data_IF_239143361739
#
_entry.id   IF_239143361739
#
_cell.length_a   1.000
_cell.length_b   1.000
_cell.length_c   1.000
_cell.angle_alpha   90.00
_cell.angle_beta   90.00
_cell.angle_gamma   90.00
#
_symmetry.space_group_name_H-M   'P 1'
#
loop_
_entity.id
_entity.type
_entity.pdbx_description
1 polymer ?
#
# COMPACT_ATOMS: atom_id res chain seq x y z
N UNK A 1 -6.93 -1.15 -20.23
CA UNK A 1 -5.14 -0.58 -20.83
C UNK A 1 -4.15 -1.74 -21.29
N UNK A 2 -3.39 -1.60 -19.60
CA UNK A 2 -2.29 -2.54 -19.44
C UNK A 2 -2.37 -3.94 -20.69
N UNK A 3 -4.05 -4.04 -20.30
CA UNK A 3 -4.14 -5.62 -21.27
C UNK A 3 -3.81 -5.07 -22.29
N UNK A 4 -4.65 -4.64 -22.81
CA UNK A 4 -4.99 -4.27 -23.87
C UNK A 4 -3.76 -3.89 -25.12
N UNK A 5 -3.07 -3.31 -24.40
CA UNK A 5 -1.21 -2.85 -24.68
C UNK A 5 -0.37 -4.02 -24.64
N UNK A 6 -0.97 -4.73 -24.07
CA UNK A 6 0.74 -5.88 -23.50
C UNK A 6 1.44 -5.18 -22.98
N UNK A 7 1.38 -3.93 -21.88
CA UNK A 7 2.53 -3.02 -21.14
C UNK A 7 2.36 -4.01 -19.84
N UNK A 8 3.62 -3.88 -19.42
CA UNK A 8 3.89 -4.29 -17.52
C UNK A 8 2.70 -2.86 -16.98
N UNK A 9 2.46 -3.58 -15.98
CA UNK A 9 1.45 -2.66 -14.92
C UNK A 9 2.12 -2.39 -13.76
N UNK A 10 2.91 -0.91 -13.33
CA UNK A 10 3.47 -0.99 -12.53
C UNK A 10 2.39 -0.05 -11.08
N UNK A 11 1.50 -0.71 -10.40
CA UNK A 11 0.35 -0.26 -10.07
C UNK A 11 0.74 -0.16 -8.57
N UNK A 12 0.32 0.99 -7.67
CA UNK A 12 0.16 1.02 -6.85
C UNK A 12 -0.59 0.45 -5.54
N UNK A 13 -0.89 0.07 -4.31
CA UNK A 13 -1.43 -0.69 -3.74
C UNK A 13 -2.87 0.22 -3.46
N UNK A 14 -2.95 1.28 -3.75
CA UNK A 14 -4.01 2.11 -3.50
C UNK A 14 -4.74 2.65 -5.35
N UNK A 15 -3.63 1.97 -6.03
CA UNK A 15 -4.74 2.16 -7.75
C UNK A 15 -5.69 2.15 -7.72
N UNK A 16 -6.15 0.54 -7.68
CA UNK A 16 -7.48 -0.02 -7.20
C UNK A 16 -7.11 -0.63 -9.12
N UNK A 17 -5.90 -0.92 -9.44
CA UNK A 17 -5.36 -1.07 -10.86
C UNK A 17 -4.97 -2.43 -10.82
N UNK A 18 -4.44 -2.91 -9.62
CA UNK A 18 -3.05 -3.97 -9.33
C UNK A 18 -3.94 -5.25 -9.43
N UNK A 19 -4.18 -5.52 -10.73
CA UNK A 19 -5.33 -7.23 -11.16
C UNK A 19 -4.70 -7.56 -12.35
N UNK A 20 -4.86 -8.41 -13.12
CA UNK A 20 -4.46 -9.26 -14.38
C UNK A 20 -3.02 -9.44 -14.61
N UNK A 21 -2.73 -10.02 -16.04
CA UNK A 21 -1.16 -10.65 -15.66
C UNK A 21 0.00 -9.58 -15.65
N UNK A 22 -0.77 -8.48 -15.94
CA UNK A 22 0.48 -7.40 -16.25
C UNK A 22 0.88 -6.62 -15.00
N UNK A 23 0.10 -6.58 -14.26
CA UNK A 23 0.23 -6.24 -12.89
C UNK A 23 1.41 -7.73 -12.50
N UNK A 24 2.66 -6.59 -12.15
CA UNK A 24 3.52 -6.87 -11.37
C UNK A 24 4.01 -6.40 -9.62
N UNK A 25 3.83 -7.59 -9.03
CA UNK A 25 4.56 -7.27 -7.87
C UNK A 25 6.26 -6.78 -7.81
N UNK A 26 6.34 -5.84 -6.94
CA UNK A 26 8.02 -5.95 -6.32
C UNK A 26 8.75 -5.03 -7.42
N UNK A 27 8.06 -4.57 -8.38
CA UNK A 27 8.39 -3.29 -9.31
C UNK A 27 9.78 -2.14 -9.01
N UNK A 28 9.04 -1.47 -8.13
CA UNK A 28 9.82 -0.35 -7.38
C UNK A 28 10.97 -1.28 -6.83
N UNK A 29 10.79 -2.53 -6.59
CA UNK A 29 13.10 -2.74 -6.35
C UNK A 29 13.11 -3.41 -7.31
N UNK A 30 12.82 -4.03 -8.41
CA UNK A 30 13.04 -3.71 -9.69
C UNK A 30 14.13 -2.64 -10.48
N UNK A 31 12.92 -1.69 -10.38
CA UNK A 31 13.84 -0.43 -10.85
C UNK A 31 14.73 0.29 -10.43
N UNK A 32 15.55 0.23 -8.83
CA UNK A 32 16.24 -0.09 -8.32
C UNK A 32 17.83 -0.50 -8.53
N UNK A 33 17.53 -1.77 -9.23
CA UNK A 33 18.69 -2.20 -9.99
C UNK A 33 19.08 -1.94 -11.27
N UNK A 34 20.16 -2.58 -11.43
CA UNK A 34 20.78 -2.69 -13.00
C UNK A 34 19.81 -2.73 -13.67
N UNK A 35 19.14 -3.93 -13.84
CA UNK A 35 18.89 -4.84 -14.91
C UNK A 35 17.36 -4.29 -14.84
N UNK A 36 16.93 -3.46 -14.16
CA UNK A 36 15.33 -2.42 -14.06
C UNK A 36 15.16 -1.53 -14.47
N UNK A 37 16.18 -0.85 -14.65
CA UNK A 37 16.80 0.19 -15.11
C UNK A 37 17.51 0.19 -16.40
N UNK A 38 17.86 -0.99 -16.69
CA UNK A 38 18.06 -0.98 -18.19
C UNK A 38 16.83 -1.42 -19.33
N UNK A 39 15.85 -2.23 -18.66
CA UNK A 39 15.00 -2.61 -18.91
C UNK A 39 13.78 -1.22 -18.96
N UNK A 40 13.74 -0.11 -18.00
CA UNK A 40 13.09 0.78 -18.29
C UNK A 40 13.74 1.44 -19.77
N UNK A 41 15.17 1.91 -19.43
CA UNK A 41 15.38 2.62 -20.77
C UNK A 41 14.85 2.27 -22.06
N UNK A 42 14.60 0.75 -21.85
CA UNK A 42 14.12 0.21 -23.42
C UNK A 42 12.37 0.45 -23.99
N UNK A 43 11.73 1.63 -22.78
CA UNK A 43 10.48 1.68 -23.23
C UNK A 43 10.72 2.96 -23.89
N UNK A 44 9.65 3.65 -24.96
CA UNK A 44 9.74 4.76 -25.45
C UNK A 44 8.67 5.68 -24.88
N UNK A 45 7.67 4.75 -24.23
CA UNK A 45 6.67 5.64 -23.93
C UNK A 45 6.02 5.32 -22.49
N UNK A 46 5.47 6.00 -21.76
CA UNK A 46 4.79 5.85 -20.07
C UNK A 46 3.74 6.12 -19.83
N UNK A 47 2.56 5.75 -19.46
CA UNK A 47 1.07 6.17 -19.58
C UNK A 47 1.31 6.31 -18.07
N UNK A 48 0.63 7.58 -17.45
CA UNK A 48 1.05 7.83 -15.39
C UNK A 48 -0.61 8.51 -15.52
N UNK A 49 -0.99 7.42 -14.46
CA UNK A 49 -2.45 7.61 -13.77
C UNK A 49 -2.46 7.69 -12.46
N UNK A 50 -3.35 8.85 -12.03
CA UNK A 50 -3.28 9.48 -10.99
C UNK A 50 -2.01 9.77 -9.73
N UNK A 51 -1.85 9.32 -9.21
CA UNK A 51 -0.30 9.73 -8.19
C UNK A 51 0.59 9.11 -7.97
N UNK A 52 1.51 8.23 -8.52
CA UNK A 52 2.37 7.67 -8.09
C UNK A 52 3.37 8.59 -6.93
N UNK A 53 3.49 8.38 -6.05
CA UNK A 53 4.73 9.05 -5.00
C UNK A 53 5.08 8.13 -4.27
N UNK A 54 4.87 6.98 -4.65
CA UNK A 54 5.08 6.18 -3.11
C UNK A 54 6.68 4.98 -3.32
N UNK A 55 7.42 5.50 -4.12
CA UNK A 55 8.47 4.64 -4.06
C UNK A 55 9.40 5.80 -5.11
N UNK A 56 10.69 6.06 -4.38
CA UNK A 56 11.64 7.06 -5.06
C UNK A 56 12.70 6.27 -6.43
N UNK A 57 11.95 4.75 -6.90
CA UNK A 57 12.34 4.16 -8.19
C UNK A 57 11.47 4.84 -9.31
N UNK A 58 10.15 4.77 -8.88
CA UNK A 58 9.18 5.60 -9.98
C UNK A 58 9.30 6.58 -9.79
N UNK A 59 9.73 7.65 -9.09
CA UNK A 59 10.34 9.01 -9.28
C UNK A 59 11.58 9.60 -10.19
N UNK A 60 12.05 8.26 -10.02
CA UNK A 60 13.66 8.21 -10.73
C UNK A 60 13.27 8.05 -12.40
N UNK A 61 12.46 6.88 -12.27
CA UNK A 61 11.49 6.88 -13.67
C UNK A 61 11.35 7.72 -14.73
N UNK A 62 9.75 8.56 -13.56
CA UNK A 62 9.21 9.59 -14.03
C UNK A 62 10.35 10.74 -14.12
N UNK A 63 11.26 11.00 -13.57
CA UNK A 63 13.15 11.58 -13.65
C UNK A 63 13.84 11.39 -15.43
N UNK A 64 13.14 10.39 -15.81
CA UNK A 64 14.26 10.09 -16.87
C UNK A 64 13.93 10.64 -18.34
N UNK A 65 15.03 10.54 -19.21
CA UNK A 65 15.10 11.79 -20.25
C UNK A 65 14.34 11.53 -21.78
N UNK A 66 14.37 10.05 -21.83
CA UNK A 66 14.31 9.32 -23.27
C UNK A 66 12.51 8.71 -23.38
N UNK A 67 11.95 9.06 -22.29
CA UNK A 67 10.57 8.67 -21.84
C UNK A 67 9.46 9.19 -22.60
N UNK A 68 8.73 9.47 -23.64
CA UNK A 68 7.55 9.48 -23.98
C UNK A 68 6.30 9.67 -22.76
N UNK A 69 6.19 10.65 -21.92
CA UNK A 69 5.35 10.85 -20.64
C UNK A 69 4.22 11.09 -20.89
N UNK A 70 2.79 10.13 -20.80
CA UNK A 70 1.82 11.05 -21.05
C UNK A 70 0.98 11.03 -19.83
N UNK A 71 0.41 11.70 -19.33
CA UNK A 71 -0.47 11.98 -18.06
C UNK A 71 -1.82 11.94 -18.33
N UNK A 72 -2.68 10.85 -17.61
CA UNK A 72 -4.15 11.04 -17.77
C UNK A 72 -4.64 11.51 -16.44
N UNK A 73 -5.14 12.42 -16.62
CA UNK A 73 -5.45 12.90 -15.22
C UNK A 73 -7.48 13.27 -15.63
N UNK A 74 -8.09 13.04 -14.02
CA UNK A 74 -9.11 13.27 -13.85
C UNK A 74 -9.49 14.70 -13.22
N UNK A 75 -8.20 15.40 -13.07
CA UNK A 75 -8.20 16.29 -12.39
C UNK A 75 -7.41 17.75 -13.16
N UNK A 76 -7.88 18.83 -12.38
CA UNK A 76 -7.05 20.04 -13.41
C UNK A 76 -5.83 19.98 -12.89
N UNK A 77 -5.14 19.54 -11.70
CA UNK A 77 -4.16 19.21 -11.08
C UNK A 77 -3.33 17.61 -11.80
N UNK A 78 -2.29 17.35 -11.84
CA UNK A 78 -1.83 16.36 -12.09
C UNK A 78 -0.34 16.21 -11.71
N UNK A 79 0.25 14.92 -11.52
CA UNK A 79 1.80 14.05 -11.10
C UNK A 79 2.40 14.78 -12.22
N UNK A 80 3.04 15.60 -11.91
CA UNK A 80 4.78 15.76 -12.39
C UNK A 80 5.55 16.27 -12.03
N UNK A 81 6.39 15.82 -10.58
CA UNK A 81 7.35 16.34 -9.68
C UNK A 81 8.21 16.67 -10.67
N UNK A 82 8.65 15.97 -11.85
CA UNK A 82 9.75 15.78 -12.82
C UNK A 82 9.80 17.23 -13.69
N UNK A 83 8.53 17.27 -14.07
CA UNK A 83 8.19 18.81 -15.25
C UNK A 83 8.76 17.70 -16.65
N UNK A 84 8.21 16.97 -16.60
CA UNK A 84 8.68 15.66 -18.20
C UNK A 84 7.53 15.54 -18.49
N UNK A 85 6.68 15.61 -18.03
CA UNK A 85 5.34 15.13 -18.75
C UNK A 85 4.94 15.85 -20.20
N UNK A 86 5.00 15.11 -20.87
CA UNK A 86 5.05 15.64 -22.57
C UNK A 86 2.99 15.65 -23.03
N UNK A 87 2.51 15.02 -22.28
CA UNK A 87 1.15 15.15 -22.92
C UNK A 87 0.44 15.41 -21.42
N UNK A 88 -0.80 15.83 -20.92
CA UNK A 88 -1.78 15.51 -20.20
C UNK A 88 -2.95 15.61 -20.49
N UNK A 89 -3.34 14.05 -20.52
CA UNK A 89 -4.88 14.34 -20.96
C UNK A 89 -5.90 13.75 -20.23
N UNK A 90 -6.74 14.83 -20.54
CA UNK A 90 -8.16 14.80 -19.01
C UNK A 90 -8.86 13.51 -19.47
N UNK A 91 -9.09 12.52 -18.69
CA UNK A 91 -10.05 11.26 -19.03
C UNK A 91 -10.66 11.67 -17.87
N UNK A 92 -12.35 11.38 -18.38
CA UNK A 92 -13.12 10.84 -17.58
C UNK A 92 -12.75 9.65 -16.17
N UNK A 93 -13.46 9.59 -15.24
CA UNK A 93 -13.27 8.34 -14.01
C UNK A 93 -14.88 7.41 -14.81
N UNK A 94 -14.94 7.04 -15.38
CA UNK A 94 -15.45 5.52 -15.46
C UNK A 94 -16.37 5.10 -14.04
N UNK A 95 -18.08 5.87 -13.91
CA UNK A 95 -18.45 5.04 -13.09
C UNK A 95 -18.21 2.98 -13.30
N UNK A 96 -18.78 2.85 -12.12
CA UNK A 96 -19.28 1.24 -12.52
C UNK A 96 -19.39 1.03 -13.90
N UNK A 97 -18.05 -0.14 -14.66
CA UNK A 97 -18.19 -0.26 -16.20
C UNK A 97 -18.26 -1.32 -16.42
N UNK A 98 -18.64 -1.84 -17.63
CA UNK A 98 -18.80 -3.69 -17.86
C UNK A 98 -17.30 -3.79 -18.45
N UNK A 99 -16.94 -5.01 -18.21
CA UNK A 99 -15.85 -5.64 -18.98
C UNK A 99 -15.59 -4.77 -20.42
N UNK A 100 -16.65 -5.31 -21.53
CA UNK A 100 -17.18 -4.51 -23.08
C UNK A 100 -16.65 -3.26 -23.02
N UNK A 101 -17.19 -2.50 -21.94
CA UNK A 101 -17.38 -1.38 -22.00
C UNK A 101 -15.78 -0.25 -21.47
N UNK A 102 -15.31 -1.36 -20.59
CA UNK A 102 -13.59 -0.93 -20.05
C UNK A 102 -12.49 -0.82 -21.55
N UNK A 103 -12.70 -2.76 -22.64
CA UNK A 103 -12.30 -2.53 -23.27
C UNK A 103 -12.05 -2.19 -24.53
N UNK A 104 -13.58 -1.28 -24.93
CA UNK A 104 -13.68 -0.16 -25.85
C UNK A 104 -13.30 1.33 -25.54
N UNK A 105 -13.22 1.41 -24.59
CA UNK A 105 -12.34 2.58 -24.22
C UNK A 105 -10.47 2.26 -23.69
N UNK A 106 -10.51 1.30 -23.85
CA UNK A 106 -8.97 1.10 -23.86
C UNK A 106 -8.77 1.08 -25.48
N UNK A 107 -9.49 0.54 -26.06
CA UNK A 107 -9.16 0.51 -27.60
C UNK A 107 -8.97 2.29 -28.58
N UNK A 108 -10.12 2.75 -27.70
CA UNK A 108 -10.15 3.99 -28.06
C UNK A 108 -9.02 4.84 -27.67
N UNK A 109 -8.95 4.99 -26.90
CA UNK A 109 -7.32 5.80 -25.74
C UNK A 109 -6.52 5.13 -26.55
N UNK A 110 -5.69 4.06 -26.78
CA UNK A 110 -4.44 3.49 -27.41
C UNK A 110 -4.55 3.95 -28.80
N UNK A 111 -5.61 4.01 -29.55
CA UNK A 111 -5.76 4.43 -30.66
C UNK A 111 -5.47 5.98 -31.08
N UNK A 112 -6.07 6.67 -29.95
CA UNK A 112 -5.85 8.43 -30.23
C UNK A 112 -4.65 8.52 -29.76
N UNK A 113 -4.02 7.76 -28.45
CA UNK A 113 -2.45 8.12 -28.52
C UNK A 113 -1.62 7.82 -29.36
N UNK A 114 -2.23 6.92 -30.23
CA UNK A 114 -0.86 6.01 -31.06
C UNK A 114 0.01 5.29 -30.85
N UNK A 115 -0.70 4.62 -29.52
CA UNK A 115 0.37 3.37 -28.77
C UNK A 115 -0.44 2.43 -29.61
N UNK A 116 1.14 1.66 -29.80
CA UNK A 116 1.05 0.37 -30.21
C UNK A 116 1.12 -0.49 -29.17
N UNK A 117 0.68 -2.19 -29.32
CA UNK A 117 0.72 -3.35 -28.40
C UNK A 117 1.81 -3.46 -28.65
N UNK A 118 2.22 -4.25 -27.52
CA UNK A 118 3.81 -4.33 -27.73
C UNK A 118 4.07 -6.29 -27.24
N UNK A 119 4.95 -6.51 -27.87
CA UNK A 119 4.95 -8.07 -28.33
C UNK A 119 5.11 -8.45 -27.12
N UNK A 120 4.67 -10.48 -26.82
CA UNK A 120 5.06 -11.13 -25.59
C UNK A 120 6.43 -10.92 -25.04
N UNK A 121 7.27 -10.92 -25.31
CA UNK A 121 8.48 -10.90 -24.87
C UNK A 121 9.31 -10.29 -24.18
N UNK A 122 8.42 -8.38 -24.21
CA UNK A 122 8.53 -7.39 -22.98
C UNK A 122 7.67 -7.81 -21.54
N UNK A 123 6.79 -8.03 -22.04
CA UNK A 123 6.11 -8.35 -21.04
C UNK A 123 6.45 -9.50 -20.03
N UNK A 124 6.88 -10.50 -20.44
CA UNK A 124 7.65 -11.82 -20.22
C UNK A 124 9.06 -10.97 -19.45
N UNK A 125 10.00 -10.71 -20.13
CA UNK A 125 11.14 -9.64 -19.73
C UNK A 125 10.87 -8.90 -18.14
N UNK A 126 10.05 -8.32 -18.26
CA UNK A 126 9.55 -7.91 -16.93
C UNK A 126 9.51 -8.89 -15.90
N UNK A 127 8.52 -9.78 -16.08
CA UNK A 127 7.62 -11.05 -15.06
C UNK A 127 9.47 -11.43 -14.88
N UNK A 128 10.41 -12.29 -15.84
CA UNK A 128 11.07 -12.92 -15.61
C UNK A 128 12.34 -12.08 -14.61
N UNK A 129 12.28 -10.44 -14.62
CA UNK A 129 13.38 -9.72 -14.29
C UNK A 129 12.73 -9.81 -12.64
N UNK A 130 11.66 -9.64 -12.36
CA UNK A 130 11.20 -9.65 -11.31
C UNK A 130 11.31 -11.23 -10.23
N UNK A 131 10.80 -12.29 -11.49
CA UNK A 131 11.24 -13.18 -10.55
C UNK A 131 12.79 -13.73 -10.11
N UNK A 132 13.81 -12.73 -11.03
CA UNK A 132 15.28 -12.85 -10.80
C UNK A 132 15.53 -12.36 -9.38
N UNK A 133 14.64 -11.18 -8.70
CA UNK A 133 15.17 -10.48 -7.82
C UNK A 133 14.99 -11.79 -6.64
N UNK A 134 16.19 -11.70 -6.16
CA UNK A 134 16.12 -12.27 -4.42
C UNK A 134 15.62 -11.79 -3.94
N UNK A 135 15.24 -13.62 -3.46
CA UNK A 135 14.11 -13.66 -1.97
C UNK A 135 13.99 -12.65 -0.79
N UNK A 136 12.98 -12.26 -0.24
CA UNK A 136 13.11 -11.07 0.16
C UNK A 136 14.05 -11.63 1.79
N UNK A 137 14.13 -10.82 2.62
CA UNK A 137 14.79 -11.23 4.19
C UNK A 137 14.92 -12.80 4.76
N UNK A 138 15.48 -12.67 5.62
CA UNK A 138 15.65 -14.26 5.95
C UNK A 138 14.58 -14.44 7.42
N UNK A 139 14.21 -15.62 6.98
CA UNK A 139 13.03 -16.27 7.75
C UNK A 139 13.39 -16.14 9.37
N UNK A 140 12.47 -15.62 9.88
CA UNK A 140 12.70 -15.12 11.44
C UNK A 140 12.92 -13.77 11.73
N UNK A 141 13.50 -12.71 10.74
CA UNK A 141 13.37 -11.35 11.25
C UNK A 141 12.43 -10.55 11.21
N UNK A 142 12.40 -9.86 12.27
CA UNK A 142 11.10 -8.26 12.25
C UNK A 142 10.80 -7.71 10.80
N UNK A 143 11.52 -7.93 9.76
CA UNK A 143 10.62 -7.45 8.05
C UNK A 143 10.08 -8.93 7.80
N UNK A 144 10.16 -9.75 8.08
CA UNK A 144 9.63 -11.02 7.54
C UNK A 144 8.43 -11.52 8.47
N UNK A 145 8.43 -10.77 9.67
CA UNK A 145 7.06 -10.64 10.56
C UNK A 145 6.18 -10.18 9.98
N UNK A 146 6.65 -8.57 9.91
CA UNK A 146 5.72 -7.44 9.27
C UNK A 146 5.00 -7.92 8.11
N UNK A 147 6.28 -8.19 7.53
CA UNK A 147 5.56 -8.29 6.26
C UNK A 147 4.68 -9.99 5.86
N UNK A 148 4.78 -10.61 6.69
CA UNK A 148 3.64 -11.92 6.70
C UNK A 148 2.26 -10.72 7.40
N UNK A 149 2.13 -10.43 8.35
CA UNK A 149 0.83 -9.71 8.36
C UNK A 149 0.66 -8.59 7.05
N UNK A 150 1.52 -8.25 6.46
CA UNK A 150 0.95 -7.23 5.60
C UNK A 150 0.13 -7.98 4.10
N UNK A 151 1.27 -9.24 4.20
CA UNK A 151 0.69 -10.40 2.67
C UNK A 151 -1.14 -10.91 3.58
N UNK A 152 -0.93 -11.29 4.75
CA UNK A 152 -2.28 -11.97 4.93
C UNK A 152 -3.25 -10.85 5.07
N UNK A 153 -3.28 -9.64 5.42
CA UNK A 153 -4.08 -8.89 5.20
C UNK A 153 -4.86 -8.60 3.64
N UNK A 154 -3.66 -7.94 2.86
CA UNK A 154 -4.09 -8.30 1.13
C UNK A 154 -4.96 -9.22 1.12
N UNK A 155 -4.31 -10.58 1.14
CA UNK A 155 -4.78 -11.99 0.33
C UNK A 155 -6.37 -11.85 1.01
N UNK A 156 -6.43 -11.51 2.34
CA UNK A 156 -8.04 -11.58 2.72
C UNK A 156 -8.83 -10.26 2.21
N UNK A 157 -8.05 -9.07 1.72
CA UNK A 157 -8.55 -8.29 0.75
C UNK A 157 -8.84 -8.24 -0.42
N UNK A 158 -8.65 -9.84 -1.14
CA UNK A 158 -8.90 -10.07 -2.36
C UNK A 158 -10.30 -11.12 -2.41
N UNK A 159 -11.08 -11.31 -1.21
CA UNK A 159 -12.14 -12.08 -1.42
C UNK A 159 -13.44 -11.23 -1.57
N UNK A 160 -14.31 -11.66 -2.16
CA UNK A 160 -14.96 -10.97 -2.88
C UNK A 160 -16.12 -10.58 -1.50
N UNK A 161 -16.47 -9.23 -1.46
CA UNK A 161 -17.41 -8.68 -0.07
C UNK A 161 -16.20 -8.77 0.84
N UNK A 162 -15.02 -8.42 0.82
CA UNK A 162 -13.90 -7.97 1.87
C UNK A 162 -13.82 -6.52 1.81
N UNK A 163 -14.38 -6.20 3.50
CA UNK A 163 -14.12 -4.52 3.55
C UNK A 163 -13.59 -4.20 2.50
N UNK A 164 -13.35 -2.56 3.36
CA UNK A 164 -12.29 -1.40 2.27
C UNK A 164 -11.10 -1.75 3.06
N UNK A 165 -10.36 -1.57 2.58
CA UNK A 165 -8.97 -1.52 3.12
C UNK A 165 -8.45 -0.31 3.35
N UNK A 166 -8.40 0.33 4.62
CA UNK A 166 -7.39 1.26 4.84
C UNK A 166 -6.34 1.07 5.26
N UNK A 167 -4.94 1.67 4.40
CA UNK A 167 -3.44 1.79 4.43
C UNK A 167 -2.98 2.95 4.88
N UNK A 168 -2.43 2.40 6.31
CA UNK A 168 -1.43 3.40 7.27
C UNK A 168 -0.20 3.75 6.11
N UNK A 169 0.48 5.05 6.48
CA UNK A 169 1.63 5.33 5.88
C UNK A 169 2.75 4.82 6.35
N UNK A 170 3.87 5.32 6.01
CA UNK A 170 5.25 4.96 6.54
C UNK A 170 5.35 3.37 5.66
N UNK A 171 5.63 2.51 6.58
CA UNK A 171 6.22 1.15 6.24
C UNK A 171 5.31 -0.05 5.72
N UNK A 172 3.92 0.18 6.44
CA UNK A 172 2.93 -0.59 5.77
C UNK A 172 2.17 -0.35 4.16
N UNK A 173 2.50 0.77 4.09
CA UNK A 173 2.08 0.81 2.35
C UNK A 173 2.96 0.78 1.71
N UNK A 174 4.37 0.61 2.05
CA UNK A 174 5.20 0.18 1.47
C UNK A 174 5.67 -1.16 0.92
N UNK A 175 5.43 -2.04 2.13
CA UNK A 175 5.56 -3.40 2.47
C UNK A 175 4.48 -4.26 1.57
N UNK A 176 3.24 -3.50 1.52
CA UNK A 176 2.04 -3.64 0.61
C UNK A 176 2.61 -3.12 -1.08
N UNK A 177 3.02 -2.37 -1.22
CA UNK A 177 3.46 -2.08 -2.88
C UNK A 177 4.52 -2.58 -2.99
N UNK A 178 5.55 -3.26 -2.79
CA UNK A 178 6.49 -4.88 -2.63
C UNK A 178 5.77 -5.98 -2.57
N UNK A 179 4.98 -6.09 -2.06
CA UNK A 179 4.60 -7.86 -1.69
C UNK A 179 3.15 -7.72 -2.01
N UNK A 180 2.00 -7.21 -2.47
CA UNK A 180 0.50 -7.58 -2.56
C UNK A 180 0.93 -8.44 -3.93
N UNK A 181 0.35 -9.46 -4.19
CA UNK A 181 0.09 -10.04 -5.03
C UNK A 181 -1.08 -9.62 -5.96
N UNK A 182 -0.89 -9.14 -7.42
CA UNK A 182 -2.08 -9.04 -8.08
C UNK A 182 -3.55 -10.53 -7.89
N UNK A 183 -4.42 -9.95 -7.89
CA UNK A 183 -5.82 -10.68 -7.78
C UNK A 183 -6.40 -10.97 -9.25
N UNK A 184 -7.91 -11.54 -8.93
CA UNK A 184 -8.33 -11.55 -10.41
C UNK A 184 -9.41 -9.84 -10.08
N UNK A 185 -9.36 -8.92 -8.77
CA UNK A 185 -10.14 -8.09 -8.85
C UNK A 185 -8.81 -7.21 -7.96
N UNK A 186 -8.99 -5.85 -8.10
CA UNK A 186 -7.72 -4.81 -7.20
C UNK A 186 -8.78 -4.50 -5.62
N UNK A 187 -8.01 -5.11 -4.44
CA UNK A 187 -8.97 -4.48 -3.14
C UNK A 187 -9.44 -3.10 -3.60
N UNK A 188 -9.80 -3.01 -2.81
CA UNK A 188 -10.56 -1.57 -2.29
C UNK A 188 -9.94 -0.91 -1.88
N UNK A 189 -8.68 -0.65 -1.56
CA UNK A 189 -7.71 0.17 -0.93
C UNK A 189 -7.58 1.56 -1.07
N UNK A 190 -7.51 2.26 0.57
CA UNK A 190 -7.28 3.54 0.41
C UNK A 190 -6.25 4.09 1.06
N UNK A 191 -6.11 4.77 1.01
CA UNK A 191 -4.90 5.29 2.04
C UNK A 191 -4.54 7.32 2.29
N UNK A 192 -4.19 7.85 3.17
CA UNK A 192 -3.69 8.69 2.77
C UNK A 192 -2.67 9.82 2.29
N UNK A 193 -2.69 9.50 1.18
CA UNK A 193 -1.13 9.35 0.14
C UNK A 193 -0.86 11.08 -0.16
N UNK A 194 -1.95 12.36 0.64
CA UNK A 194 -1.36 13.31 0.07
C UNK A 194 -0.42 14.36 0.63
N UNK A 195 -0.63 14.06 1.96
CA UNK A 195 0.52 14.70 2.01
C UNK A 195 1.54 13.22 3.68
N UNK A 196 1.02 12.17 3.45
CA UNK A 196 1.78 10.99 3.65
C UNK A 196 1.59 10.79 5.19
N UNK A 197 0.99 11.25 5.81
CA UNK A 197 0.94 11.61 7.23
C UNK A 197 0.16 10.73 8.11
N UNK A 198 0.54 10.01 9.37
CA UNK A 198 0.29 9.20 10.31
C UNK A 198 -0.82 9.55 11.15
N UNK A 199 -1.46 10.76 10.92
CA UNK A 199 -2.79 11.50 11.96
C UNK A 199 -3.53 10.89 10.81
N UNK A 200 -4.93 11.08 12.00
CA UNK A 200 -6.29 11.10 11.44
C UNK A 200 -6.46 9.50 10.67
N UNK A 201 -5.63 8.37 11.10
CA UNK A 201 -5.98 7.27 9.62
C UNK A 201 -6.72 6.93 10.39
N UNK A 202 -7.37 6.28 11.83
CA UNK A 202 -8.27 5.86 12.67
C UNK A 202 -9.60 6.83 12.34
N UNK A 203 -9.34 8.26 12.50
CA UNK A 203 -10.49 8.53 11.93
C UNK A 203 -11.25 9.00 10.86
N UNK A 204 -10.09 8.92 9.63
CA UNK A 204 -10.11 8.41 8.45
C UNK A 204 -11.28 7.29 8.32
N UNK A 205 -10.89 5.97 8.96
CA UNK A 205 -11.35 4.68 8.86
C UNK A 205 -13.37 4.54 9.38
N UNK A 206 -13.27 5.74 10.18
CA UNK A 206 -14.68 5.52 11.18
C UNK A 206 -15.09 6.06 9.86
N UNK A 207 -14.50 8.00 9.19
CA UNK A 207 -15.37 8.42 8.34
C UNK A 207 -15.64 7.62 7.14
N UNK A 208 -14.80 6.63 6.30
CA UNK A 208 -15.34 5.54 5.54
C UNK A 208 -16.87 4.65 5.80
N UNK A 209 -16.43 4.57 7.09
CA UNK A 209 -17.25 3.04 7.59
C UNK A 209 -18.69 4.07 7.57
N UNK A 210 -19.00 5.63 8.05
CA UNK A 210 -20.01 6.65 8.60
C UNK A 210 -20.57 6.67 6.93
N UNK A 211 -19.51 6.84 5.69
CA UNK A 211 -19.81 7.20 4.77
C UNK A 211 -20.77 6.45 3.57
N UNK A 212 -19.84 4.83 3.59
CA UNK A 212 -20.04 3.77 2.81
C UNK A 212 -21.36 3.05 3.57
N UNK A 213 -21.64 3.04 4.99
CA UNK A 213 -22.12 1.99 5.85
C UNK A 213 -21.77 0.35 5.50
N UNK A 214 -20.39 0.41 5.08
CA UNK A 214 -19.87 -0.90 5.16
C UNK A 214 -18.37 -1.14 5.88
N UNK A 215 -18.71 -2.47 6.48
CA UNK A 215 -17.61 -2.06 7.38
C UNK A 215 -16.07 -1.97 6.85
N UNK A 216 -15.16 -1.47 7.54
CA UNK A 216 -13.78 -1.16 7.43
C UNK A 216 -12.94 -1.98 7.64
N UNK A 217 -11.32 -2.23 7.32
CA UNK A 217 -10.33 -2.92 7.80
C UNK A 217 -9.45 -1.60 8.03
N UNK A 218 -8.32 -1.25 8.99
CA UNK A 218 -7.63 -0.87 8.80
C UNK A 218 -5.96 -1.43 8.86
N UNK A 219 -5.03 -1.51 8.09
CA UNK A 219 -3.98 -1.95 9.04
C UNK A 219 -2.62 -0.32 8.46
N UNK A 220 -2.12 -0.67 9.60
CA UNK A 220 -0.73 0.63 10.06
C UNK A 220 0.43 0.27 11.52
N UNK A 221 1.19 0.70 11.70
CA UNK A 221 2.19 0.83 12.17
C UNK A 221 1.88 1.61 13.62
N UNK A 222 2.59 1.18 14.69
CA UNK A 222 2.06 1.14 16.27
C UNK A 222 1.89 2.76 16.59
N UNK A 223 3.15 3.37 16.03
CA UNK A 223 3.46 5.22 15.99
C UNK A 223 2.06 5.79 15.38
N UNK A 224 1.81 5.27 14.00
CA UNK A 224 0.43 5.73 13.61
C UNK A 224 -1.19 5.36 14.33
N UNK A 225 -1.12 4.02 14.95
CA UNK A 225 -2.15 4.14 15.94
C UNK A 225 -2.16 4.56 17.13
N UNK A 226 -0.90 5.03 17.59
CA UNK A 226 -0.58 5.72 18.76
C UNK A 226 -1.10 7.38 19.03
N UNK A 227 -0.41 7.66 17.62
CA UNK A 227 -0.82 9.06 17.28
C UNK A 227 -2.45 9.85 16.69
N UNK A 228 -3.70 8.27 16.79
CA UNK A 228 -4.92 8.35 16.37
C UNK A 228 -5.55 7.59 17.20
N UNK A 229 -5.55 7.28 18.36
CA UNK A 229 -5.80 6.36 19.03
C UNK A 229 -7.45 6.93 19.58
N UNK A 230 -7.06 7.37 19.77
CA UNK A 230 -8.48 8.46 20.58
C UNK A 230 -9.47 9.29 19.63
N UNK A 231 -9.27 8.50 17.92
CA UNK A 231 -10.69 8.78 17.54
C UNK A 231 -11.21 7.65 17.80
N UNK A 232 -10.94 6.73 18.00
CA UNK A 232 -11.73 5.34 19.06
C UNK A 232 -12.84 5.91 19.38
N UNK A 233 -12.72 6.65 20.45
CA UNK A 233 -13.71 6.90 21.69
C UNK A 233 -15.28 7.22 20.55
N UNK A 234 -16.00 7.28 21.32
CA UNK A 234 -17.80 7.43 20.79
C UNK A 234 -18.24 7.49 21.85
N UNK A 235 -19.41 8.56 21.86
CA UNK A 235 -20.49 8.81 22.31
C UNK A 235 -21.12 7.71 23.07
N UNK A 236 -21.51 7.62 24.27
CA UNK A 236 -22.74 6.26 24.68
C UNK A 236 -23.83 6.06 23.82
N UNK A 237 -24.30 7.11 22.82
CA UNK A 237 -25.65 7.46 21.80
C UNK A 237 -24.81 7.19 20.48
N UNK A 238 -23.78 7.27 20.13
CA UNK A 238 -23.46 7.30 18.93
C UNK A 238 -23.58 5.58 18.50
N UNK A 239 -23.43 5.21 17.51
CA UNK A 239 -23.45 3.62 16.89
C UNK A 239 -21.82 3.25 16.99
N UNK A 240 -21.71 1.86 16.86
CA UNK A 240 -20.66 1.86 17.15
C UNK A 240 -20.11 1.52 15.71
N UNK A 241 -18.83 1.86 14.93
CA UNK A 241 -18.53 1.45 13.90
C UNK A 241 -17.81 0.00 13.68
N UNK A 242 -18.66 -0.77 12.32
CA UNK A 242 -17.37 -1.73 11.91
C UNK A 242 -16.45 -1.76 11.29
N UNK A 243 -15.72 -1.70 12.53
CA UNK A 243 -14.60 -1.03 12.49
C UNK A 243 -12.98 -2.10 12.65
N UNK A 244 -12.10 -2.77 12.05
CA UNK A 244 -11.22 -3.58 12.48
C UNK A 244 -9.51 -2.80 12.52
N UNK A 245 -9.11 -2.41 13.69
CA UNK A 245 -7.77 -2.21 13.05
C UNK A 245 -6.80 -3.41 13.62
N UNK A 246 -5.77 -3.55 12.37
CA UNK A 246 -4.88 -4.80 12.64
C UNK A 246 -3.51 -3.62 12.50
N UNK A 247 -2.90 -3.66 13.77
CA UNK A 247 -1.41 -2.87 14.21
C UNK A 247 -0.23 -3.63 14.20
N UNK A 248 0.77 -3.22 13.28
CA UNK A 248 2.11 -3.78 12.79
C UNK A 248 2.84 -3.22 13.79
N UNK A 249 2.90 -3.99 15.27
CA UNK A 249 4.10 -3.09 16.53
C UNK A 249 4.98 -3.65 16.20
N UNK A 250 6.02 -3.18 15.10
CA UNK A 250 7.27 -3.19 15.37
C UNK A 250 8.57 -2.23 15.94
N UNK A 251 8.00 -1.89 17.82
CA UNK A 251 8.59 -1.19 18.15
C UNK A 251 8.88 0.26 17.38
N UNK A 252 8.28 0.90 16.77
CA UNK A 252 8.82 1.76 16.33
C UNK A 252 8.60 2.96 14.99
N UNK A 253 8.88 3.60 14.81
CA UNK A 253 9.13 4.02 13.11
C UNK A 253 10.20 3.54 12.18
N UNK A 254 10.02 2.18 12.40
CA UNK A 254 10.77 1.16 11.17
C UNK A 254 10.92 1.49 9.97
N UNK A 255 10.18 2.70 9.12
CA UNK A 255 10.83 3.35 7.91
C UNK A 255 12.10 3.88 8.28
N UNK A 256 12.48 4.68 9.31
CA UNK A 256 13.60 5.11 9.30
C UNK A 256 15.33 4.14 9.42
N UNK A 257 14.91 3.04 9.70
CA UNK A 257 15.95 2.24 9.66
C UNK A 257 16.08 2.03 8.07
N UNK A 258 15.25 1.91 7.00
CA UNK A 258 15.89 1.98 5.74
C UNK A 258 16.18 3.38 4.58
N UNK A 259 16.62 4.54 5.89
CA UNK A 259 17.03 5.55 5.40
C UNK A 259 18.73 5.53 5.52
N UNK A 260 19.40 7.08 5.17
CA UNK A 260 20.58 7.07 5.01
C UNK A 260 21.48 7.07 6.54
N UNK A 261 20.71 7.79 7.33
CA UNK A 261 20.86 8.27 8.63
C UNK A 261 20.80 6.59 9.50
N UNK A 262 20.17 5.89 9.65
CA UNK A 262 20.23 4.69 9.64
C UNK A 262 21.70 4.19 9.82
N UNK A 263 22.78 4.40 9.27
CA UNK A 263 23.98 3.92 8.38
C UNK A 263 25.00 5.21 9.40
N UNK A 264 24.57 6.15 9.90
CA UNK A 264 25.53 7.22 10.06
C UNK A 264 25.37 7.87 11.83
N UNK A 265 24.26 7.56 12.56
CA UNK A 265 23.71 8.27 13.39
C UNK A 265 24.04 7.12 14.67
N UNK A 266 24.72 7.34 15.85
CA UNK A 266 24.55 6.33 17.01
C UNK A 266 23.23 5.98 17.35
N UNK A 267 23.50 4.85 17.73
CA UNK A 267 22.21 3.90 18.25
C UNK A 267 21.30 4.44 19.00
N UNK A 268 21.78 4.84 20.29
CA UNK A 268 20.95 5.74 20.98
C UNK A 268 20.45 6.84 20.08
N UNK A 269 20.84 7.83 19.87
CA UNK A 269 20.59 8.87 19.04
C UNK A 269 19.72 8.54 18.06
N UNK A 270 19.85 7.64 17.02
CA UNK A 270 19.19 7.10 16.17
C UNK A 270 17.43 6.87 16.96
N UNK A 271 17.68 5.63 18.28
CA UNK A 271 16.46 5.25 18.81
C UNK A 271 15.53 6.22 19.28
N UNK A 272 15.95 7.56 19.78
CA UNK A 272 14.82 8.52 20.63
C UNK A 272 15.12 9.56 19.87
N UNK A 273 15.69 9.73 18.08
CA UNK A 273 15.66 10.83 17.64
C UNK A 273 14.66 10.36 16.17
N UNK A 274 14.94 9.03 16.10
CA UNK A 274 13.99 8.45 14.86
C UNK A 274 13.03 7.69 14.83
N UNK A 275 13.28 6.42 15.64
CA UNK A 275 12.56 4.98 16.07
C UNK A 275 11.77 5.52 17.00
N UNK A 276 11.75 6.19 17.66
CA UNK A 276 10.98 6.63 18.71
C UNK A 276 10.29 5.66 19.62
N UNK A 277 10.68 4.41 20.11
CA UNK A 277 9.44 3.42 20.70
C UNK A 277 9.01 4.05 21.79
N UNK A 278 7.68 4.11 22.13
CA UNK A 278 6.74 4.05 23.18
C UNK A 278 7.04 3.14 24.05
N UNK A 279 6.32 4.13 25.62
CA UNK A 279 6.01 3.40 26.55
C UNK A 279 3.92 2.53 26.82
N UNK A 280 3.38 2.95 25.73
CA UNK A 280 2.23 3.04 25.95
C UNK A 280 1.51 1.34 25.44
N UNK A 281 0.94 0.93 26.51
CA UNK A 281 0.20 -0.70 26.08
C UNK A 281 -0.76 -0.28 25.36
N UNK A 282 -0.65 -0.28 23.90
CA UNK A 282 -1.62 -0.51 22.61
C UNK A 282 -2.93 -1.45 23.23
N UNK A 283 -2.66 -2.49 24.08
CA UNK A 283 -3.76 -3.23 24.13
C UNK A 283 -4.64 -2.45 25.48
N UNK A 284 -4.10 -2.25 26.10
CA UNK A 284 -4.73 -1.37 27.11
C UNK A 284 -5.33 0.06 27.03
N UNK A 285 -4.93 0.26 26.13
CA UNK A 285 -5.16 1.63 25.26
C UNK A 285 -6.65 1.13 24.67
N UNK A 286 -6.65 0.60 23.60
CA UNK A 286 -7.82 -0.15 22.75
C UNK A 286 -8.90 -0.38 23.84
N UNK A 287 -8.76 -1.60 24.91
CA UNK A 287 -9.43 -2.01 25.78
C UNK A 287 -10.28 -0.42 26.29
N UNK A 288 -9.49 0.01 26.95
CA UNK A 288 -9.89 1.85 27.71
C UNK A 288 -10.86 2.65 26.61
N UNK A 289 -10.74 2.60 25.16
CA UNK A 289 -11.57 3.12 24.22
C UNK A 289 -12.89 2.45 23.53
N UNK A 290 -12.71 1.14 24.26
CA UNK A 290 -13.88 0.09 24.20
C UNK A 290 -13.61 -0.41 22.90
N UNK A 291 -12.75 -0.96 22.35
CA UNK A 291 -12.45 -1.79 21.20
C UNK A 291 -12.18 -3.89 21.96
N UNK A 292 -12.29 -4.16 21.22
CA UNK A 292 -12.23 -5.78 21.10
C UNK A 292 -10.72 -5.92 21.27
N UNK A 293 -9.87 -6.65 21.91
CA UNK A 293 -8.41 -6.37 21.28
C UNK A 293 -7.93 -8.78 20.98
N UNK A 294 -7.71 -8.23 20.01
CA UNK A 294 -6.99 -9.76 19.67
C UNK A 294 -5.21 -9.29 19.42
N UNK A 295 -4.48 -10.55 19.82
CA UNK A 295 -3.07 -10.81 19.77
C UNK A 295 -3.22 -12.32 19.24
N UNK A 296 -3.10 -12.28 17.99
CA UNK A 296 -2.82 -13.77 17.24
C UNK A 296 -1.23 -14.21 17.49
N UNK A 297 -1.34 -14.99 17.90
CA UNK A 297 -0.06 -15.78 18.40
C UNK A 297 1.28 -16.24 16.64
N UNK A 298 0.36 -16.54 15.74
CA UNK A 298 0.94 -16.75 14.05
C UNK A 298 0.25 -16.73 13.36
N UNK A 299 0.70 -16.74 12.28
CA UNK A 299 -0.13 -16.36 10.78
C UNK A 299 -1.13 -16.90 10.88
N UNK A 300 -1.46 -18.32 11.00
CA UNK A 300 -2.76 -19.10 10.51
C UNK A 300 -3.99 -18.38 12.03
N UNK A 301 -3.73 -18.13 12.95
CA UNK A 301 -4.51 -17.40 14.21
C UNK A 301 -4.96 -16.14 13.23
N UNK A 302 -3.82 -15.35 12.72
CA UNK A 302 -4.40 -13.88 12.20
C UNK A 302 -4.87 -14.25 10.93
N UNK A 303 -4.80 -15.12 10.05
CA UNK A 303 -6.01 -15.44 8.69
C UNK A 303 -7.01 -16.10 9.35
N UNK A 304 -7.38 -16.93 10.19
CA UNK A 304 -8.20 -16.98 11.08
C UNK A 304 -9.53 -15.82 11.53
N UNK A 305 -8.94 -15.02 11.82
CA UNK A 305 -9.14 -13.56 12.66
C UNK A 305 -10.12 -13.01 11.46
N UNK A 306 -8.69 -12.98 10.20
CA UNK A 306 -9.14 -11.68 9.07
C UNK A 306 -10.34 -12.79 8.27
N UNK A 307 -10.63 -13.72 8.36
CA UNK A 307 -11.93 -14.61 7.66
C UNK A 307 -13.37 -14.59 8.30
N UNK A 308 -13.27 -13.85 9.42
CA UNK A 308 -14.13 -13.76 10.46
C UNK A 308 -14.83 -12.12 9.65
N UNK A 309 -16.08 -12.03 9.56
CA UNK A 309 -16.69 -10.70 9.44
C UNK A 309 -16.51 -9.92 10.23
N UNK A 310 -16.39 -8.53 9.56
CA UNK A 310 -15.73 -7.48 10.53
C UNK A 310 -17.15 -6.75 10.74
N UNK A 311 -17.49 -6.80 12.36
CA UNK A 311 -18.36 -6.00 12.95
C UNK A 311 -18.37 -5.67 14.58
N UNK A 312 -18.36 -4.90 14.76
CA UNK A 312 -18.30 -3.30 16.04
C UNK A 312 -16.48 -3.45 16.20
N UNK A 313 -16.41 -2.26 16.79
CA UNK A 313 -15.05 -1.98 16.98
C UNK A 313 -13.94 -3.18 17.59
N UNK A 314 -12.86 -3.56 16.73
CA UNK A 314 -11.67 -3.96 17.30
C UNK A 314 -10.14 -3.66 16.81
N UNK A 315 -9.24 -4.44 17.51
CA UNK A 315 -7.78 -4.10 17.22
C UNK A 315 -7.57 -5.51 17.37
N UNK A 316 -6.55 -5.66 16.26
CA UNK A 316 -5.53 -6.72 16.39
C UNK A 316 -4.07 -6.57 16.22
N UNK A 317 -3.68 -6.45 17.29
CA UNK A 317 -2.15 -6.29 17.72
C UNK A 317 -1.22 -7.47 16.85
N UNK A 318 -0.46 -7.04 15.80
CA UNK A 318 0.60 -8.20 15.72
C UNK A 318 2.39 -7.14 15.96
N UNK A 319 2.58 -8.73 16.87
CA UNK A 319 3.31 -8.41 17.72
C UNK A 319 4.87 -8.98 16.99
N UNK A 320 5.83 -8.04 16.69
CA UNK A 320 6.97 -7.93 15.95
C UNK A 320 8.01 -9.39 16.43
N UNK A 321 8.50 -10.13 17.06
CA UNK A 321 9.49 -10.44 18.20
C UNK A 321 10.83 -9.99 17.20
N UNK A 322 11.77 -9.50 18.41
CA UNK A 322 12.90 -8.65 18.45
C UNK A 322 12.87 -7.28 18.49
N UNK A 323 11.98 -6.48 18.34
CA UNK A 323 11.76 -5.50 18.87
C UNK A 323 11.17 -5.41 20.14
N UNK A 324 11.81 -4.89 21.42
CA UNK A 324 11.26 -4.26 22.72
C UNK A 324 9.52 -3.83 22.62
N UNK A 325 8.82 -4.88 22.79
CA UNK A 325 7.92 -4.32 22.65
C UNK A 325 7.47 -2.83 23.43
N UNK A 326 6.09 -2.28 22.79
CA UNK A 326 5.79 -1.11 23.38
C UNK A 326 5.40 -1.75 24.87
N UNK A 327 5.34 -2.90 25.02
CA UNK A 327 5.27 -3.41 26.76
C UNK A 327 6.06 -4.29 27.13
N UNK A 328 6.78 -3.46 28.08
CA UNK A 328 6.98 -3.90 29.42
C UNK A 328 7.29 -2.94 30.30
N UNK A 329 6.05 -3.07 31.40
CA UNK A 329 6.32 -2.12 32.15
C UNK A 329 5.91 -3.24 33.27
N UNK A 330 7.17 -3.62 34.26
CA UNK A 330 7.46 -4.21 35.14
C UNK A 330 6.73 -5.57 35.41
#
# INVERSE_FOLDING_TARGET
LAEHLHWPLLAEPTSHARSGPQALPRYAELLATGPGRELAGRADHLIVVGHPSLSRSVTALLGSGDLEITVLSERARWTDVSGRAHRVIPVDVPGPSSAVQASSRAVRLATTLGLGRADAVWVDSWCRAVEDLPEPDRPGSADAAADAAVKAVWEASLLPGAPTLLVGSSMTVRRLDRLARPGSAAPQAVANRGLAGIDGTIATGIGLWMASGEPVRAIMGDLAFLHDAMSMGRGLREAEADFQVIVVDDGGGAIFSRLEYAHTAESQRFERLFTTPQCANISELAAALGARVYIPEDVPALQTLLAEPVGGLSVVIWTVEGCMPNARTT
#
